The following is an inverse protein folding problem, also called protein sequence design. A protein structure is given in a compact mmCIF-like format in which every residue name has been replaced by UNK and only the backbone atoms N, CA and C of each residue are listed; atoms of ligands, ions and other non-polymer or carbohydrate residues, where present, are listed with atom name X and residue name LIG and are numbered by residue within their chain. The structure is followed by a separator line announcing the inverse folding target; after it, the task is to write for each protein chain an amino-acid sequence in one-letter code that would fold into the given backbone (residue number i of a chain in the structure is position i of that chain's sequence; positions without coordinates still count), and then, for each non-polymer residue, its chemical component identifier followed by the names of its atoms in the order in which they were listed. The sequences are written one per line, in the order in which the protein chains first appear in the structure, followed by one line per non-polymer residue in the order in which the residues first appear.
data_IF_261558868378
#
_entry.id   IF_261558868378
#
_cell.length_a   1.000
_cell.length_b   1.000
_cell.length_c   1.000
_cell.angle_alpha   90.00
_cell.angle_beta   90.00
_cell.angle_gamma   90.00
#
_symmetry.space_group_name_H-M   'P 1'
#
loop_
_entity.id
_entity.type
_entity.pdbx_description
1 polymer ?
#
# COMPACT_ATOMS: atom_id res chain seq x y z
N UNK A 1 -2.03 24.26 -13.63
CA UNK A 1 -1.35 23.60 -13.63
C UNK A 1 -1.01 22.44 -12.34
N UNK A 2 -0.47 22.64 -11.34
CA UNK A 2 -0.43 22.06 -9.77
C UNK A 2 -1.45 20.59 -10.35
N UNK A 3 -2.92 21.06 -10.31
CA UNK A 3 -3.62 19.96 -10.18
C UNK A 3 -3.22 18.79 -11.48
N UNK A 4 -2.51 19.18 -12.69
CA UNK A 4 -2.46 18.35 -13.28
C UNK A 4 -1.17 17.34 -13.25
N UNK A 5 -0.54 17.73 -12.56
CA UNK A 5 0.81 17.29 -12.06
C UNK A 5 0.17 16.44 -10.88
N UNK A 6 -0.08 16.81 -9.62
CA UNK A 6 -1.00 15.96 -8.49
C UNK A 6 -1.61 14.99 -9.37
N UNK A 7 -2.59 15.30 -10.68
CA UNK A 7 -3.64 14.11 -10.87
C UNK A 7 -2.68 13.02 -11.77
N UNK A 8 -1.29 13.18 -12.68
CA UNK A 8 -0.75 12.51 -12.74
C UNK A 8 0.23 11.82 -11.86
N UNK A 9 0.78 12.19 -11.09
CA UNK A 9 1.74 11.56 -9.56
C UNK A 9 0.79 10.76 -8.93
N UNK A 10 -0.71 10.78 -8.62
CA UNK A 10 -1.70 9.72 -7.82
C UNK A 10 -1.94 9.10 -8.88
N UNK A 11 -1.97 8.89 -10.02
CA UNK A 11 -2.24 7.80 -11.17
C UNK A 11 -0.83 7.10 -11.20
N UNK A 12 -0.01 8.05 -11.16
CA UNK A 12 1.52 6.82 -11.21
C UNK A 12 1.41 5.80 -9.86
N UNK A 13 0.97 6.62 -8.63
CA UNK A 13 1.18 5.83 -7.25
C UNK A 13 0.49 5.03 -7.45
N UNK A 14 -0.74 4.80 -8.01
CA UNK A 14 -2.37 3.98 -7.87
C UNK A 14 -1.65 3.09 -8.97
N UNK A 15 -1.47 3.11 -10.06
CA UNK A 15 -0.74 2.15 -11.02
C UNK A 15 -0.21 1.27 -10.25
N UNK A 16 1.25 1.86 -9.96
CA UNK A 16 2.14 1.14 -8.41
C UNK A 16 1.35 0.14 -7.66
N UNK A 17 0.72 0.81 -7.03
CA UNK A 17 -0.24 0.44 -5.35
C UNK A 17 -0.79 -1.03 -6.44
N UNK A 18 -1.74 -0.43 -7.40
CA UNK A 18 -2.50 -1.87 -7.51
C UNK A 18 -1.40 -3.12 -8.14
N UNK A 19 0.00 -2.90 -8.88
CA UNK A 19 0.57 -3.96 -9.08
C UNK A 19 1.32 -4.48 -8.13
N UNK A 20 1.67 -4.01 -7.44
CA UNK A 20 2.22 -4.25 -5.84
C UNK A 20 1.47 -4.93 -4.73
N UNK A 21 -0.04 -4.59 -4.76
CA UNK A 21 -1.14 -5.46 -4.30
C UNK A 21 -1.53 -6.58 -5.05
N UNK A 22 -1.05 -6.80 -5.95
CA UNK A 22 -2.10 -7.84 -7.10
C UNK A 22 -0.90 -9.05 -7.21
N UNK A 23 -1.14 -10.22 -6.29
CA UNK A 23 0.12 -11.34 -6.37
C UNK A 23 -0.41 -11.41 -8.08
N UNK A 24 1.19 -12.42 -8.28
CA UNK A 24 1.19 -13.56 -9.87
C UNK A 24 0.42 -14.21 -9.73
N UNK A 25 0.29 -15.00 -8.57
CA UNK A 25 -0.60 -16.36 -8.28
C UNK A 25 -1.51 -16.27 -7.70
N UNK A 26 -2.56 -17.18 -7.85
CA UNK A 26 -3.52 -17.36 -6.93
C UNK A 26 -3.45 -18.57 -5.91
N UNK A 27 -3.87 -17.75 -4.82
CA UNK A 27 -4.32 -18.55 -3.23
C UNK A 27 -4.78 -19.52 -3.50
N UNK A 28 -3.86 -21.12 -3.44
CA UNK A 28 -4.70 -22.18 -3.15
C UNK A 28 -5.23 -22.26 -1.62
N UNK A 29 -6.79 -21.89 -1.23
CA UNK A 29 -7.55 -22.01 0.14
C UNK A 29 -7.12 -23.51 0.66
N UNK A 30 -6.42 -24.72 -0.20
CA UNK A 30 -6.49 -25.59 1.03
C UNK A 30 -5.49 -26.10 2.07
N UNK A 31 -4.08 -25.01 1.62
CA UNK A 31 -3.12 -24.71 2.28
C UNK A 31 -3.17 -23.49 3.18
N UNK A 32 -3.80 -22.71 3.92
CA UNK A 32 -3.94 -21.77 4.47
C UNK A 32 -3.90 -21.99 5.58
N UNK A 33 -2.70 -21.24 6.57
CA UNK A 33 -3.17 -21.45 8.15
C UNK A 33 -3.35 -19.84 8.00
N UNK A 34 -3.26 -19.89 9.74
CA UNK A 34 -3.68 -18.41 10.14
C UNK A 34 -4.73 -17.84 10.35
N UNK A 35 -5.52 -19.17 10.45
CA UNK A 35 -7.46 -19.12 10.44
C UNK A 35 -7.85 -18.62 11.85
N UNK A 36 -7.04 -18.97 13.26
CA UNK A 36 -7.46 -18.81 14.13
C UNK A 36 -7.68 -17.30 15.12
N UNK A 37 -6.82 -16.57 14.57
CA UNK A 37 -6.94 -14.73 14.63
C UNK A 37 -7.96 -14.26 14.74
N UNK A 38 -7.89 -13.12 15.68
CA UNK A 38 -9.18 -12.51 16.14
C UNK A 38 -9.87 -11.95 14.45
N UNK A 39 -10.93 -11.20 14.52
CA UNK A 39 -11.52 -11.21 12.84
C UNK A 39 -10.77 -9.99 12.36
N UNK A 40 -10.94 -9.15 13.58
CA UNK A 40 -9.98 -7.80 13.24
C UNK A 40 -8.47 -7.87 12.42
N UNK A 41 -7.56 -9.15 12.38
CA UNK A 41 -6.66 -9.10 12.12
C UNK A 41 -6.72 -9.99 10.34
N UNK A 42 -8.15 -10.93 10.25
CA UNK A 42 -8.15 -11.69 8.74
C UNK A 42 -8.75 -10.80 8.27
N UNK A 43 -9.64 -9.78 7.95
CA UNK A 43 -10.32 -8.84 7.58
C UNK A 43 -8.91 -8.36 6.47
N UNK A 44 -7.55 -8.29 7.06
CA UNK A 44 -6.75 -7.41 6.03
C UNK A 44 -6.34 -7.81 4.65
N UNK A 45 -6.74 -8.71 3.98
CA UNK A 45 -6.77 -8.80 2.88
C UNK A 45 -7.77 -7.60 2.21
N UNK A 46 -9.25 -8.17 2.64
CA UNK A 46 -10.31 -7.33 1.98
C UNK A 46 -10.46 -5.98 2.82
N UNK A 47 -9.34 -5.50 3.63
CA UNK A 47 -9.01 -3.75 3.54
C UNK A 47 -7.81 -3.36 2.42
N UNK A 48 -6.88 -4.30 2.44
CA UNK A 48 -6.04 -3.73 1.15
C UNK A 48 -6.86 -3.49 -0.28
N UNK A 49 -8.09 -4.74 -0.63
CA UNK A 49 -8.32 -4.55 -1.60
C UNK A 49 -9.59 -3.05 -1.90
N UNK A 50 -10.06 -2.80 -0.47
CA UNK A 50 -10.64 -2.10 -1.13
C UNK A 50 -10.62 -0.38 -0.52
N UNK A 51 -9.06 -0.24 0.34
CA UNK A 51 -8.59 0.59 -0.35
C UNK A 51 -7.72 0.73 -1.62
N UNK A 52 -7.08 0.09 -2.71
CA UNK A 52 -7.25 0.00 -3.62
C UNK A 52 -8.01 0.69 -4.79
N UNK A 53 -9.39 0.20 -4.12
CA UNK A 53 -10.26 0.53 -4.88
C UNK A 53 -10.55 1.98 -4.71
N UNK A 54 -10.58 2.55 -3.47
CA UNK A 54 -10.69 4.18 -3.22
C UNK A 54 -9.38 4.89 -3.96
N UNK A 55 -8.24 4.14 -3.64
CA UNK A 55 -7.39 4.86 -4.97
C UNK A 55 -7.67 5.02 -6.35
N UNK A 56 -8.20 4.21 -6.82
CA UNK A 56 -8.54 4.30 -8.19
C UNK A 56 -9.88 5.20 -8.31
N UNK A 57 -10.86 5.48 -7.36
CA UNK A 57 -11.32 6.52 -7.30
C UNK A 57 -11.20 7.84 -7.27
N UNK A 58 -10.19 8.05 -6.49
CA UNK A 58 -9.13 9.09 -6.12
C UNK A 58 -8.54 9.66 -7.52
N UNK A 59 -7.34 8.89 -8.11
CA UNK A 59 -7.21 9.27 -9.08
C UNK A 59 -8.44 9.53 -10.16
N UNK A 60 -9.14 8.62 -10.44
CA UNK A 60 -10.61 9.38 -11.30
C UNK A 60 -10.69 10.85 -10.83
N UNK A 61 -11.06 10.82 -10.14
CA UNK A 61 -11.76 12.42 -9.60
C UNK A 61 -10.72 13.37 -10.12
N UNK A 62 -9.43 13.21 -9.33
CA UNK A 62 -8.27 14.29 -9.79
C UNK A 62 -8.25 14.10 -11.14
N UNK A 63 -8.25 13.38 -12.17
CA UNK A 63 -7.85 13.04 -13.21
C UNK A 63 -8.80 14.13 -14.13
N UNK A 64 -10.31 14.26 -13.56
CA UNK A 64 -11.50 15.14 -14.37
C UNK A 64 -11.42 16.12 -13.27
N UNK A 65 -10.87 16.98 -12.85
CA UNK A 65 -10.61 18.02 -12.12
C UNK A 65 -9.36 18.14 -12.83
N UNK A 66 -8.56 17.91 -13.17
CA UNK A 66 -6.91 18.45 -13.54
C UNK A 66 -7.45 18.50 -15.29
N UNK A 67 -8.48 17.26 -16.56
CA UNK A 67 -9.14 17.58 -17.60
C UNK A 67 -10.14 18.83 -17.97
N UNK A 68 -11.15 19.22 -16.50
CA UNK A 68 -12.19 20.27 -16.23
C UNK A 68 -10.91 21.84 -16.59
N UNK A 69 -9.87 21.44 -15.66
CA UNK A 69 -8.96 22.72 -15.69
C UNK A 69 -8.41 22.94 -16.93
N UNK A 70 -8.40 21.92 -18.26
CA UNK A 70 -6.97 22.51 -19.38
C UNK A 70 -8.36 23.18 -20.36
N UNK A 71 -9.70 21.93 -20.41
CA UNK A 71 -10.71 22.12 -21.47
C UNK A 71 -11.99 22.61 -21.12
N UNK A 72 -12.29 22.37 -19.68
CA UNK A 72 -14.13 22.06 -19.35
C UNK A 72 -14.51 23.38 -19.52
N UNK A 73 -14.02 24.74 -19.43
CA UNK A 73 -14.66 26.29 -19.55
C UNK A 73 -15.18 26.17 -21.07
N UNK A 74 -14.15 25.82 -22.12
CA UNK A 74 -14.01 25.88 -23.45
C UNK A 74 -15.31 24.55 -23.87
N UNK A 75 -15.97 23.99 -22.95
CA UNK A 75 -17.38 22.71 -23.78
C UNK A 75 -18.18 23.18 -23.18
N UNK A 76 -18.25 23.70 -21.67
CA UNK A 76 -19.61 24.10 -20.99
C UNK A 76 -19.03 25.08 -19.81
N UNK A 77 -19.67 25.90 -19.89
CA UNK A 77 -18.99 26.66 -18.87
C UNK A 77 -19.71 26.86 -17.18
N UNK A 78 -21.11 26.45 -17.22
CA UNK A 78 -21.87 25.65 -16.28
C UNK A 78 -21.38 24.65 -15.76
N UNK A 79 -21.30 23.77 -16.34
CA UNK A 79 -21.03 22.19 -15.77
C UNK A 79 -19.46 22.21 -15.78
N UNK A 80 -18.59 22.90 -16.19
CA UNK A 80 -16.86 23.48 -15.47
C UNK A 80 -17.13 24.13 -14.09
N UNK A 81 -17.76 24.99 -13.78
CA UNK A 81 -18.14 26.31 -12.63
C UNK A 81 -18.67 25.05 -11.58
N UNK A 82 -19.71 24.27 -12.22
CA UNK A 82 -19.94 22.68 -11.01
C UNK A 82 -19.07 21.96 -10.66
N UNK A 83 -18.15 21.45 -11.42
CA UNK A 83 -17.26 20.58 -11.30
C UNK A 83 -16.12 21.23 -10.55
N UNK A 84 -15.56 23.23 -10.94
CA UNK A 84 -14.77 22.73 -9.81
C UNK A 84 -15.20 23.47 -8.40
N UNK A 85 -16.15 23.81 -8.57
CA UNK A 85 -17.00 24.50 -7.00
C UNK A 85 -17.10 22.70 -6.47
N UNK A 86 -17.25 21.68 -7.14
CA UNK A 86 -17.54 20.08 -6.65
C UNK A 86 -15.43 19.59 -6.27
N UNK A 87 -14.98 19.72 -6.55
CA UNK A 87 -13.78 19.07 -6.87
C UNK A 87 -12.41 20.23 -6.46
N UNK A 88 -12.08 21.50 -6.61
CA UNK A 88 -11.39 22.34 -6.36
C UNK A 88 -12.21 23.77 -5.43
N UNK A 89 -12.72 23.19 -4.32
CA UNK A 89 -13.56 24.36 -3.49
C UNK A 89 -12.48 25.48 -2.89
N UNK A 90 -12.98 26.63 -2.64
CA UNK A 90 -12.26 27.83 -2.60
C UNK A 90 -11.29 27.29 -0.99
N UNK A 91 -12.05 26.50 -0.07
CA UNK A 91 -11.65 25.74 0.82
C UNK A 91 -10.45 24.72 1.05
N UNK A 92 -10.43 23.81 -0.10
CA UNK A 92 -8.95 23.18 -0.41
C UNK A 92 -7.85 23.77 -0.63
N UNK A 93 -6.92 23.40 0.05
CA UNK A 93 -5.52 23.78 0.35
C UNK A 93 -4.92 24.03 -1.40
N UNK A 94 -4.48 25.90 -1.98
CA UNK A 94 -4.39 25.33 -2.82
C UNK A 94 -2.87 25.06 -3.41
N UNK A 95 -1.99 24.94 -1.74
CA UNK A 95 -0.74 23.98 -2.31
C UNK A 95 -0.90 22.12 -2.55
N UNK A 96 -1.14 22.14 -3.59
CA UNK A 96 -1.54 20.86 -4.00
C UNK A 96 -0.27 19.44 -4.00
N UNK A 97 0.75 20.74 -4.04
CA UNK A 97 1.96 19.61 -4.10
C UNK A 97 3.35 20.11 -3.06
N UNK A 98 2.57 19.56 -2.40
CA UNK A 98 3.58 19.99 -0.93
C UNK A 98 4.92 19.02 -0.66
N UNK A 99 6.02 18.95 -0.41
CA UNK A 99 7.00 17.89 0.31
C UNK A 99 6.97 16.81 0.63
N UNK A 100 5.63 16.91 1.81
CA UNK A 100 5.23 15.86 2.05
C UNK A 100 4.25 14.69 0.97
N UNK A 101 3.51 15.30 0.46
CA UNK A 101 3.18 14.56 -0.68
C UNK A 101 4.01 13.83 -1.49
N UNK A 102 4.81 14.94 -2.18
CA UNK A 102 5.89 13.72 -2.96
C UNK A 102 7.04 13.01 -2.32
N UNK A 103 7.08 12.87 -1.05
CA UNK A 103 7.55 11.97 0.14
C UNK A 103 6.62 10.37 0.04
N UNK A 104 5.39 10.79 0.02
CA UNK A 104 4.91 9.86 -0.20
C UNK A 104 4.61 9.15 -0.90
N UNK A 105 4.32 10.05 -2.95
CA UNK A 105 4.66 9.27 -3.60
C UNK A 105 6.00 8.19 -4.31
N UNK A 106 6.79 9.00 -3.26
CA UNK A 106 8.25 8.53 -3.48
C UNK A 106 8.09 6.89 -2.80
N UNK A 107 7.64 7.23 -1.67
CA UNK A 107 8.22 6.00 -0.43
C UNK A 107 6.74 5.09 -1.11
N UNK A 108 5.65 5.06 -1.82
CA UNK A 108 4.71 4.18 -2.48
C UNK A 108 5.47 3.60 -3.77
N UNK A 109 6.11 4.62 -4.62
CA UNK A 109 7.43 3.62 -5.71
C UNK A 109 8.18 2.92 -4.95
N UNK A 110 8.75 2.87 -4.08
CA UNK A 110 9.63 2.45 -3.68
C UNK A 110 9.24 0.94 -3.01
N UNK A 111 7.94 1.37 -2.36
CA UNK A 111 7.78 0.24 -1.80
C UNK A 111 6.54 -0.83 -2.57
N UNK A 112 6.17 -0.49 -3.42
CA UNK A 112 5.45 -1.22 -4.95
C UNK A 112 7.10 -1.77 -5.17
N UNK A 113 8.08 -1.33 -5.60
CA UNK A 113 9.21 -1.82 -6.59
C UNK A 113 9.51 -2.84 -5.54
N UNK A 114 9.94 -2.82 -4.41
CA UNK A 114 10.50 -3.78 -2.99
C UNK A 114 9.40 -5.28 -3.25
N UNK A 115 8.16 -4.85 -3.41
CA UNK A 115 6.84 -5.88 -3.26
C UNK A 115 6.81 -6.53 -4.44
N UNK A 116 7.09 -5.82 -5.90
CA UNK A 116 7.62 -6.56 -7.56
C UNK A 116 8.59 -7.02 -7.26
N UNK A 117 10.02 -7.05 -6.87
CA UNK A 117 11.02 -7.40 -6.70
C UNK A 117 10.52 -9.09 -5.61
N UNK A 118 10.05 -8.63 -4.63
CA UNK A 118 9.54 -10.07 -3.75
C UNK A 118 8.96 -11.11 -4.51
N UNK A 119 7.87 -10.37 -5.79
CA UNK A 119 7.03 -11.55 -6.49
C UNK A 119 8.17 -12.45 -7.20
N UNK A 120 8.97 -11.40 -8.08
CA UNK A 120 9.95 -11.84 -9.15
C UNK A 120 11.38 -13.12 -8.23
N UNK A 121 11.33 -12.96 -7.12
CA UNK A 121 12.58 -13.63 -6.72
C UNK A 121 11.80 -15.03 -6.25
N UNK A 122 10.30 -14.99 -5.12
CA UNK A 122 9.44 -15.94 -4.81
C UNK A 122 8.90 -16.61 -6.03
N UNK A 123 8.89 -15.98 -7.14
CA UNK A 123 7.76 -16.59 -8.16
C UNK A 123 6.38 -17.34 -7.92
N UNK A 124 6.40 -18.48 -8.17
CA UNK A 124 5.19 -19.47 -8.39
C UNK A 124 5.01 -19.71 -6.64
N UNK A 125 6.12 -19.40 -5.50
CA UNK A 125 5.83 -19.84 -4.24
C UNK A 125 5.21 -18.29 -3.43
N UNK A 126 5.22 -17.55 -4.29
CA UNK A 126 4.89 -16.07 -3.57
C UNK A 126 3.13 -16.37 -3.83
N UNK A 127 2.55 -16.40 -2.74
CA UNK A 127 1.01 -16.10 -2.62
C UNK A 127 0.53 -14.89 -1.49
N UNK A 128 -0.33 -14.11 -1.73
CA UNK A 128 -0.80 -13.02 -0.79
C UNK A 128 -1.45 -13.40 0.25
N UNK A 129 -2.31 -14.78 0.57
CA UNK A 129 -2.40 -15.73 1.75
C UNK A 129 -1.53 -16.50 1.87
N UNK A 130 -1.50 -16.14 3.82
CA UNK A 130 -0.54 -17.40 4.61
C UNK A 130 -0.85 -18.78 3.98
N UNK A 131 -0.20 -19.00 3.00
CA UNK A 131 -0.21 -20.81 2.13
C UNK A 131 1.48 -20.82 1.89
N UNK A 132 2.15 -22.22 2.38
CA UNK A 132 3.15 -22.69 1.76
C UNK A 132 2.60 -24.04 1.12
N UNK A 133 3.38 -24.08 -0.27
CA UNK A 133 3.19 -25.22 -0.84
C UNK A 133 4.01 -26.17 -0.43
N UNK A 134 3.16 -27.34 -0.39
CA UNK A 134 3.67 -28.91 -0.19
C UNK A 134 5.78 -28.85 -0.64
N UNK A 135 5.33 -28.31 -2.33
CA UNK A 135 6.94 -28.48 -2.42
C UNK A 135 7.64 -27.06 -2.10
N UNK A 136 7.53 -26.18 -1.53
CA UNK A 136 8.36 -24.66 -0.94
C UNK A 136 9.53 -24.64 -0.40
N UNK A 137 10.50 -24.38 -1.43
CA UNK A 137 11.76 -24.13 -1.03
C UNK A 137 12.14 -22.98 -0.33
N UNK A 138 12.98 -22.73 0.50
CA UNK A 138 13.62 -21.49 0.77
C UNK A 138 14.24 -20.65 0.39
N UNK A 139 13.63 -19.59 0.23
CA UNK A 139 14.52 -18.58 -1.07
C UNK A 139 15.09 -17.52 0.00
N UNK A 140 16.69 -17.62 -0.42
CA UNK A 140 17.28 -16.54 0.64
C UNK A 140 18.19 -15.56 -0.27
N UNK A 141 17.83 -15.69 -1.94
CA UNK A 141 18.55 -14.28 -2.75
C UNK A 141 17.70 -12.87 -2.79
N UNK A 142 18.04 -11.89 -3.70
CA UNK A 142 17.48 -11.04 -3.55
C UNK A 142 16.92 -9.82 -2.10
N UNK A 143 15.86 -9.54 -2.02
CA UNK A 143 15.63 -8.71 -0.70
C UNK A 143 15.53 -9.85 0.38
N UNK A 144 15.32 -11.21 -0.07
CA UNK A 144 15.55 -11.72 1.10
C UNK A 144 16.56 -12.30 1.70
N UNK A 145 17.93 -11.32 1.00
CA UNK A 145 19.53 -11.67 1.65
C UNK A 145 19.30 -10.43 2.78
N UNK A 146 18.22 -9.59 2.48
CA UNK A 146 18.66 -8.28 3.72
C UNK A 146 17.45 -8.85 5.03
N UNK A 147 16.56 -8.91 4.98
CA UNK A 147 15.64 -8.76 6.07
C UNK A 147 14.84 -10.35 5.15
N UNK A 148 14.06 -11.23 6.60
CA UNK A 148 13.41 -12.64 6.38
C UNK A 148 11.95 -12.19 5.57
N UNK A 149 11.72 -10.51 5.86
CA UNK A 149 9.91 -10.67 5.01
C UNK A 149 10.06 -9.52 4.77
N UNK A 150 10.93 -9.05 3.42
CA UNK A 150 10.98 -7.93 2.34
C UNK A 150 9.73 -7.14 1.93
N UNK A 151 8.36 -8.60 1.74
CA UNK A 151 7.39 -8.43 0.93
C UNK A 151 6.35 -6.94 2.13
N UNK A 152 6.40 -7.18 3.31
CA UNK A 152 6.02 -6.68 4.21
C UNK A 152 6.20 -5.23 4.56
N UNK A 153 7.92 -4.92 4.30
CA UNK A 153 8.67 -3.90 4.66
C UNK A 153 7.78 -3.29 3.26
N UNK A 154 7.69 -4.05 1.73
CA UNK A 154 7.58 -3.26 0.71
C UNK A 154 5.95 -2.49 0.93
N UNK A 155 4.98 -3.27 1.76
CA UNK A 155 3.47 -3.02 2.41
C UNK A 155 3.30 -2.10 2.79
N UNK A 156 4.21 -1.97 3.88
CA UNK A 156 4.49 -0.54 4.87
C UNK A 156 4.63 0.62 4.44
N UNK A 157 6.04 0.51 3.48
CA UNK A 157 6.36 1.88 2.45
C UNK A 157 5.22 2.41 1.37
N UNK A 158 4.10 1.10 0.90
CA UNK A 158 3.20 1.77 0.20
C UNK A 158 1.88 2.68 1.15
N UNK A 159 1.83 2.09 2.56
CA UNK A 159 0.67 2.77 3.75
C UNK A 159 1.52 4.32 3.75
N UNK A 160 2.57 4.35 4.42
CA UNK A 160 3.56 5.81 4.74
C UNK A 160 2.87 6.44 3.01
N UNK A 161 3.20 5.93 2.70
CA UNK A 161 3.42 6.67 1.12
C UNK A 161 2.03 7.56 0.83
N UNK A 162 0.51 6.31 0.70
CA UNK A 162 -0.68 6.67 0.66
C UNK A 162 -1.00 7.29 1.84
N UNK A 163 -0.72 7.45 3.12
CA UNK A 163 -0.57 8.60 4.41
C UNK A 163 -0.16 10.28 3.65
N UNK A 164 0.48 9.84 3.18
CA UNK A 164 1.80 11.34 2.97
C UNK A 164 0.69 11.82 1.74
N UNK A 165 0.54 11.25 0.85
CA UNK A 165 -0.49 11.74 -0.18
C UNK A 165 -1.56 12.36 -0.18
N UNK A 166 -2.50 11.44 0.67
CA UNK A 166 -3.90 11.47 0.61
C UNK A 166 -4.79 11.57 2.28
N UNK A 167 -3.68 11.62 3.31
CA UNK A 167 -3.89 12.28 4.55
C UNK A 167 -3.38 13.70 4.67
N UNK A 168 -3.51 14.36 3.91
CA UNK A 168 -2.60 15.60 4.00
C UNK A 168 -3.32 17.03 3.83
N UNK A 169 -3.31 18.13 4.19
CA UNK A 169 -3.96 19.25 3.26
C UNK A 169 -4.04 19.45 1.96
N UNK A 170 -4.86 19.47 0.88
CA UNK A 170 -4.92 19.66 0.05
C UNK A 170 -5.67 18.19 -0.87
N UNK A 171 -5.66 17.21 0.28
CA UNK A 171 -6.11 15.85 -0.72
C UNK A 171 -7.61 15.76 -0.44
N UNK A 172 -8.40 14.82 -1.56
CA UNK A 172 -9.60 14.74 -1.75
C UNK A 172 -10.43 14.54 0.21
N UNK A 173 -9.15 13.35 0.33
CA UNK A 173 -10.01 12.67 1.78
C UNK A 173 -10.19 14.07 2.98
N UNK A 174 -9.20 14.32 2.93
CA UNK A 174 -9.25 15.22 4.16
C UNK A 174 -9.40 16.16 3.72
N UNK A 175 -9.87 16.93 2.79
CA UNK A 175 -10.88 18.25 2.39
C UNK A 175 -12.66 17.77 2.04
N UNK A 176 -12.62 16.72 2.12
CA UNK A 176 -14.27 16.48 1.82
C UNK A 176 -14.10 15.45 2.90
N UNK A 177 -14.03 14.09 3.26
CA UNK A 177 -14.41 12.95 4.45
C UNK A 177 -14.27 12.99 5.67
N UNK A 178 -12.63 13.88 5.89
CA UNK A 178 -12.09 13.36 7.52
C UNK A 178 -11.98 15.20 7.62
N UNK A 179 -11.70 15.98 7.05
CA UNK A 179 -10.92 17.34 7.85
C UNK A 179 -9.70 17.08 8.70
N UNK A 180 -8.71 18.15 8.61
CA UNK A 180 -8.11 17.85 9.72
C UNK A 180 -7.53 17.40 10.90
N UNK A 181 -8.60 17.31 11.57
CA UNK A 181 -8.30 16.65 13.05
C UNK A 181 -8.84 15.06 12.68
N UNK A 182 -9.84 14.56 12.23
CA UNK A 182 -9.96 13.48 12.16
C UNK A 182 -9.25 12.39 11.16
N UNK A 183 -8.29 14.07 10.25
CA UNK A 183 -7.43 12.85 9.36
C UNK A 183 -6.07 12.24 10.19
N UNK A 184 -5.89 12.88 11.12
CA UNK A 184 -4.11 12.57 11.88
C UNK A 184 -5.00 11.20 13.12
N UNK A 185 -6.09 11.49 13.58
CA UNK A 185 -6.75 10.01 14.10
C UNK A 185 -7.14 8.84 13.56
N UNK A 186 -7.29 9.08 12.27
CA UNK A 186 -7.68 7.94 11.30
C UNK A 186 -6.59 7.67 10.81
N UNK A 187 -5.05 8.09 10.76
CA UNK A 187 -3.87 7.81 10.45
C UNK A 187 -3.39 7.05 11.63
N UNK A 188 -3.56 7.39 13.09
CA UNK A 188 -2.94 6.95 14.17
C UNK A 188 -3.53 5.44 14.55
N UNK A 189 -5.02 5.65 14.03
CA UNK A 189 -5.51 4.36 13.97
C UNK A 189 -5.14 3.08 13.31
N UNK A 190 -5.34 3.70 11.61
CA UNK A 190 -4.62 2.38 10.57
C UNK A 190 -3.25 2.12 10.89
N UNK A 191 -2.25 3.33 11.41
CA UNK A 191 -1.01 2.66 12.02
C UNK A 191 -0.86 1.41 13.07
N UNK A 192 -1.66 1.95 13.71
CA UNK A 192 -1.95 0.55 15.42
C UNK A 192 -2.18 -0.74 14.49
N UNK A 193 -3.05 -0.52 13.47
CA UNK A 193 -3.46 -2.12 13.45
C UNK A 193 -2.84 -2.50 12.41
N UNK A 194 -2.06 -1.52 11.12
CA UNK A 194 -1.32 -2.26 10.11
C UNK A 194 0.12 -2.91 11.02
N UNK A 195 0.70 -2.40 12.07
CA UNK A 195 1.92 -2.89 12.65
C UNK A 195 1.42 -4.18 13.57
N UNK A 196 0.30 -4.41 13.90
CA UNK A 196 -0.25 -5.09 14.26
C UNK A 196 -0.35 -6.29 13.49
N UNK A 197 -1.15 -6.35 12.60
CA UNK A 197 -1.52 -7.20 11.65
C UNK A 197 -0.27 -8.01 10.99
N UNK A 198 1.00 -6.34 10.67
CA UNK A 198 1.95 -6.98 10.34
C UNK A 198 3.01 -8.13 10.96
N UNK A 199 2.88 -7.81 12.52
CA UNK A 199 3.53 -8.86 13.69
C UNK A 199 3.52 -10.04 13.41
N UNK A 200 1.74 -10.02 13.39
CA UNK A 200 1.40 -11.37 13.95
C UNK A 200 1.38 -12.43 12.37
N UNK A 201 1.03 -11.93 11.57
CA UNK A 201 1.84 -12.61 9.89
C UNK A 201 2.82 -12.68 9.59
N UNK A 202 4.09 -11.87 10.33
CA UNK A 202 5.32 -12.03 10.29
C UNK A 202 5.46 -13.44 11.22
N UNK A 203 5.30 -13.09 12.53
CA UNK A 203 5.01 -14.59 12.92
C UNK A 203 4.65 -15.70 12.99
N UNK A 204 3.94 -15.42 12.18
CA UNK A 204 2.98 -17.00 11.78
C UNK A 204 3.68 -17.67 10.46
N UNK A 205 4.31 -16.61 9.83
CA UNK A 205 4.72 -17.17 8.74
C UNK A 205 6.62 -18.05 9.32
N UNK A 206 6.53 -16.72 9.84
CA UNK A 206 8.19 -17.60 10.71
C UNK A 206 7.64 -19.24 11.45
N UNK A 207 7.41 -18.80 12.16
CA UNK A 207 6.58 -20.44 12.78
C UNK A 207 6.24 -21.49 11.60
N UNK A 208 5.51 -21.43 10.72
CA UNK A 208 5.23 -22.17 9.59
C UNK A 208 6.70 -22.67 8.59
N UNK A 209 6.99 -21.54 8.10
CA UNK A 209 8.73 -22.14 7.66
C UNK A 209 9.71 -22.79 8.51
N UNK A 210 9.37 -22.33 9.82
CA UNK A 210 10.40 -23.70 10.87
C UNK A 210 9.80 -24.70 10.88
N UNK A 211 8.48 -25.39 10.83
CA UNK A 211 7.96 -26.00 10.70
C UNK A 211 8.13 -27.26 9.81
N UNK A 212 8.24 -26.22 8.50
CA UNK A 212 8.23 -27.20 7.06
C UNK A 212 9.36 -27.68 6.72
N UNK A 213 10.67 -26.54 6.77
CA UNK A 213 11.65 -26.65 6.31
C UNK A 213 13.04 -26.67 7.62
N UNK A 214 12.48 -26.59 8.84
CA UNK A 214 13.46 -27.07 9.92
C UNK A 214 14.64 -26.45 9.96
N UNK A 215 15.68 -27.37 10.13
CA UNK A 215 17.13 -26.46 10.01
C UNK A 215 17.72 -25.43 9.20
N UNK A 216 17.43 -25.35 7.91
CA UNK A 216 17.28 -24.54 6.83
C UNK A 216 16.90 -23.38 7.10
N UNK A 217 15.70 -23.54 7.66
CA UNK A 217 15.22 -21.76 8.27
C UNK A 217 16.04 -21.41 9.36
N UNK A 218 16.16 -22.15 10.09
CA UNK A 218 16.88 -21.75 11.52
C UNK A 218 18.47 -21.09 10.99
N UNK A 219 19.32 -22.06 10.23
CA UNK A 219 20.59 -21.69 9.48
C UNK A 219 19.86 -20.07 8.70
N UNK A 220 18.98 -20.12 8.26
CA UNK A 220 18.68 -18.91 7.33
C UNK A 220 18.56 -17.66 8.62
N UNK A 221 17.53 -17.82 8.97
CA UNK A 221 17.39 -16.49 10.15
C UNK A 221 18.73 -16.00 11.41
N UNK A 222 19.35 -17.49 11.88
CA UNK A 222 20.60 -16.96 11.94
C UNK A 222 21.60 -16.08 11.18
N UNK A 223 21.50 -16.32 9.97
CA UNK A 223 22.08 -14.94 9.02
C UNK A 223 21.69 -14.04 9.04
N UNK A 224 20.10 -14.16 8.52
CA UNK A 224 19.24 -12.97 8.08
C UNK A 224 18.67 -12.55 9.56
N UNK A 225 18.85 -12.07 10.50
CA UNK A 225 18.38 -11.25 11.80
C UNK A 225 17.54 -10.67 12.13
N UNK A 226 17.19 -9.81 10.92
CA UNK A 226 16.20 -9.03 11.04
C UNK A 226 14.72 -9.60 10.18
N UNK A 227 13.50 -9.19 10.72
CA UNK A 227 12.55 -9.39 10.08
C UNK A 227 12.12 -8.86 8.84
N UNK A 228 11.60 -7.54 8.73
CA UNK A 228 11.55 -6.65 7.89
C UNK A 228 11.84 -5.39 7.79
N UNK A 229 12.82 -4.96 8.99
CA UNK A 229 13.12 -3.63 8.79
C UNK A 229 14.19 -3.29 9.47
N UNK A 230 15.59 -3.50 8.67
CA UNK A 230 16.81 -3.32 9.49
C UNK A 230 16.98 -2.36 10.73
N UNK A 231 17.82 -3.42 11.76
CA UNK A 231 17.52 -2.54 12.92
C UNK A 231 16.35 -2.06 13.91
N UNK A 232 14.90 -3.26 13.38
CA UNK A 232 13.93 -2.85 14.47
C UNK A 232 13.30 -4.83 14.15
N UNK A 233 13.79 -5.29 14.91
CA UNK A 233 14.25 -7.01 15.27
C UNK A 233 14.31 -7.42 13.77
#
# INVERSE_FOLDING_TARGET
MSIIWRAALILIQTVFNQAACTPPNKTQKQFRYHTDEPLLLQIAPLIFKLYAVGLWWIAALEGVAAINHVFGASLSPSFSAYLDATLLPASRSQKLLTPIFFTGILLSIIGSWIRLRCFQELGRFFTFDLTIQPDHKLVTSGPYSYVRHPAYTGSLLLIVGVTFSHLTAGSLVVEYLLGPNKAVLVWAIWWIWTIAVAQSRVVAEDRELQKRVGSEWDAYAAKVKYRFVPGIL
#
